data_IF_980743631079
#
_entry.id   IF_980743631079
#
_cell.length_a   1.000
_cell.length_b   1.000
_cell.length_c   1.000
_cell.angle_alpha   90.00
_cell.angle_beta   90.00
_cell.angle_gamma   90.00
#
_symmetry.space_group_name_H-M   'P 1'
#
loop_
_entity.id
_entity.type
_entity.pdbx_description
1 polymer ?
#
# COMPACT_ATOMS: atom_id res chain seq x y z
N UNK A 1 37.68 -42.67 14.65
CA UNK A 1 36.92 -42.64 14.65
C UNK A 1 35.86 -41.19 15.86
N UNK A 2 35.39 -40.07 14.53
CA UNK A 2 34.57 -39.12 15.11
C UNK A 2 33.38 -39.46 14.52
N UNK A 3 32.39 -39.48 15.54
CA UNK A 3 31.02 -39.47 15.65
C UNK A 3 30.28 -38.32 14.99
N UNK A 4 29.52 -38.37 13.79
CA UNK A 4 28.96 -37.17 12.81
C UNK A 4 27.60 -36.56 14.14
N UNK A 5 28.13 -35.52 14.53
CA UNK A 5 27.08 -34.41 15.54
C UNK A 5 25.66 -34.27 14.33
N UNK A 6 24.93 -35.15 14.72
CA UNK A 6 23.64 -34.66 14.23
C UNK A 6 22.96 -33.20 14.39
N UNK A 7 22.87 -32.17 13.45
CA UNK A 7 22.37 -31.04 13.45
C UNK A 7 20.62 -31.61 14.15
N UNK A 8 20.19 -30.99 15.25
CA UNK A 8 18.92 -31.01 15.78
C UNK A 8 17.98 -30.21 14.64
N UNK A 9 17.11 -30.00 13.86
CA UNK A 9 16.33 -29.29 13.15
C UNK A 9 15.71 -27.88 13.92
N UNK A 10 16.24 -26.86 13.62
CA UNK A 10 15.41 -26.06 14.21
C UNK A 10 13.97 -25.62 14.14
N UNK A 11 13.56 -25.66 15.17
CA UNK A 11 11.64 -26.08 15.10
C UNK A 11 11.73 -23.90 14.68
N UNK A 12 11.15 -23.93 13.73
CA UNK A 12 10.57 -22.20 13.18
C UNK A 12 9.11 -22.45 14.33
N UNK A 13 8.82 -21.32 14.93
CA UNK A 13 7.63 -21.21 15.86
C UNK A 13 6.63 -20.80 14.77
N UNK A 14 5.33 -21.93 14.64
CA UNK A 14 3.98 -21.36 14.15
C UNK A 14 3.90 -20.26 14.36
N UNK A 15 2.45 -19.47 13.33
CA UNK A 15 2.13 -18.31 13.36
C UNK A 15 1.20 -18.29 14.63
N UNK A 16 0.76 -20.03 15.33
CA UNK A 16 -0.30 -19.71 16.34
C UNK A 16 0.88 -19.37 17.83
N UNK A 17 1.81 -20.07 17.76
CA UNK A 17 3.08 -20.33 18.56
C UNK A 17 3.16 -18.70 19.05
N UNK A 18 3.64 -18.01 17.61
CA UNK A 18 3.76 -16.35 17.68
C UNK A 18 2.86 -15.71 18.14
N UNK A 19 1.76 -15.57 17.83
CA UNK A 19 0.34 -15.13 18.67
C UNK A 19 0.54 -15.21 20.14
N UNK A 20 0.31 -16.67 20.29
CA UNK A 20 0.67 -17.11 22.00
C UNK A 20 1.46 -16.29 22.60
N UNK A 21 2.98 -16.22 22.09
CA UNK A 21 4.18 -15.11 22.48
C UNK A 21 3.50 -13.97 22.53
N UNK A 22 3.39 -13.10 21.46
CA UNK A 22 2.60 -11.80 21.21
C UNK A 22 1.78 -11.59 22.80
N UNK A 23 0.38 -12.41 22.82
CA UNK A 23 -0.16 -12.14 23.80
C UNK A 23 0.34 -12.31 25.50
N UNK A 24 1.60 -13.57 25.63
CA UNK A 24 2.07 -13.01 26.92
C UNK A 24 2.76 -12.10 27.17
N UNK A 25 3.27 -11.79 25.93
CA UNK A 25 4.35 -10.54 25.98
C UNK A 25 3.55 -9.15 26.20
N UNK A 26 2.24 -8.85 26.23
CA UNK A 26 1.60 -8.35 26.85
C UNK A 26 1.53 -7.76 28.08
N UNK A 27 1.11 -8.88 28.59
CA UNK A 27 1.47 -8.82 30.36
C UNK A 27 0.15 -8.07 30.80
N UNK A 28 -0.72 -7.58 30.09
CA UNK A 28 -1.80 -6.67 30.64
C UNK A 28 -2.64 -6.87 30.28
N UNK A 29 -4.54 -6.29 30.31
CA UNK A 29 -5.66 -6.06 30.19
C UNK A 29 -5.28 -6.43 28.71
N UNK A 30 -4.54 -6.26 27.55
CA UNK A 30 -4.56 -5.89 26.00
C UNK A 30 -4.22 -7.65 25.55
N UNK A 31 -3.79 -8.11 26.27
CA UNK A 31 -3.22 -9.54 26.39
C UNK A 31 -4.33 -10.32 26.54
N UNK A 32 -4.90 -10.04 27.79
CA UNK A 32 -6.41 -11.27 27.76
C UNK A 32 -7.38 -10.72 26.89
N UNK A 33 -7.69 -9.81 26.53
CA UNK A 33 -8.52 -9.03 25.24
C UNK A 33 -7.94 -9.87 23.96
N UNK A 34 -7.22 -9.38 23.70
CA UNK A 34 -6.59 -10.44 22.50
C UNK A 34 -6.72 -11.95 22.30
N UNK A 35 -6.28 -12.85 23.45
CA UNK A 35 -6.56 -14.13 23.72
C UNK A 35 -7.83 -14.08 23.74
N UNK A 36 -8.86 -13.45 24.22
CA UNK A 36 -10.32 -13.73 24.15
C UNK A 36 -11.12 -13.43 22.74
N UNK A 37 -10.39 -12.13 21.82
CA UNK A 37 -10.97 -11.99 20.73
C UNK A 37 -10.57 -13.25 19.86
N UNK A 38 -9.22 -13.97 19.77
CA UNK A 38 -8.63 -15.25 19.18
C UNK A 38 -9.55 -16.49 19.91
N UNK A 39 -9.96 -16.87 20.46
CA UNK A 39 -10.58 -17.66 21.06
C UNK A 39 -12.37 -17.48 19.83
N UNK A 40 -12.38 -16.27 20.28
CA UNK A 40 -13.64 -16.24 19.65
C UNK A 40 -13.64 -16.33 18.07
N UNK A 41 -12.49 -16.09 17.69
CA UNK A 41 -12.57 -16.15 16.39
C UNK A 41 -12.31 -17.63 15.35
N UNK A 42 -12.03 -18.08 16.31
CA UNK A 42 -11.23 -19.79 16.28
C UNK A 42 -12.53 -20.70 16.28
N UNK A 43 -13.77 -19.90 17.33
CA UNK A 43 -14.56 -20.93 18.10
C UNK A 43 -15.92 -20.51 16.78
N UNK A 44 -15.67 -19.45 16.05
CA UNK A 44 -16.60 -19.10 15.35
C UNK A 44 -16.28 -19.77 13.82
N UNK A 45 -15.32 -19.60 13.59
CA UNK A 45 -14.59 -20.54 12.41
C UNK A 45 -13.29 -21.36 12.36
N UNK A 46 -13.42 -22.54 12.35
CA UNK A 46 -12.43 -23.27 13.10
C UNK A 46 -11.23 -23.70 12.30
N UNK A 47 -11.56 -23.09 10.81
CA UNK A 47 -10.85 -23.33 9.35
C UNK A 47 -10.01 -21.88 9.24
N UNK A 48 -10.39 -21.25 10.41
CA UNK A 48 -9.19 -19.97 10.02
C UNK A 48 -8.18 -20.41 10.37
N UNK A 49 -7.54 -19.20 9.04
CA UNK A 49 -5.92 -19.36 8.76
C UNK A 49 -5.29 -18.29 9.67
N UNK A 50 -4.67 -18.55 11.01
CA UNK A 50 -3.81 -17.50 11.49
C UNK A 50 -2.35 -17.18 11.18
N UNK A 51 -1.98 -16.03 11.16
CA UNK A 51 -0.61 -15.50 10.27
C UNK A 51 -0.52 -14.08 11.51
N UNK A 52 1.02 -14.06 11.04
CA UNK A 52 1.48 -12.50 11.96
C UNK A 52 2.10 -11.73 10.68
N UNK A 53 1.57 -10.74 10.49
CA UNK A 53 2.20 -9.92 9.02
C UNK A 53 2.52 -8.59 10.00
N UNK A 54 3.37 -7.88 9.55
CA UNK A 54 3.81 -6.84 9.74
C UNK A 54 4.22 -6.30 10.62
N UNK A 55 5.53 -7.00 11.01
CA UNK A 55 6.28 -6.51 12.48
C UNK A 55 5.34 -7.35 13.93
N UNK A 56 4.71 -8.26 13.41
CA UNK A 56 4.54 -8.92 14.71
C UNK A 56 3.17 -8.86 15.19
N UNK A 57 2.40 -8.40 13.92
CA UNK A 57 0.81 -7.78 14.56
C UNK A 57 -0.21 -9.25 14.20
N UNK A 58 -0.99 -10.12 14.55
CA UNK A 58 -1.36 -11.06 14.59
C UNK A 58 -2.41 -10.93 13.42
N UNK A 59 -2.98 -11.40 12.60
CA UNK A 59 -3.75 -11.42 11.79
C UNK A 59 -4.62 -12.76 11.12
N UNK A 60 -5.90 -12.55 10.81
CA UNK A 60 -6.79 -13.73 10.47
C UNK A 60 -7.33 -13.87 9.17
N UNK A 61 -7.11 -15.00 8.38
CA UNK A 61 -7.74 -14.95 7.20
C UNK A 61 -8.38 -16.11 7.11
N UNK A 62 -9.35 -16.10 5.97
CA UNK A 62 -10.12 -17.04 5.41
C UNK A 62 -10.62 -16.59 4.03
N UNK A 63 -10.42 -17.49 2.67
CA UNK A 63 -10.62 -16.41 1.24
C UNK A 63 -10.55 -15.31 1.26
N UNK A 64 -9.52 -14.93 1.86
CA UNK A 64 -8.64 -13.09 2.29
C UNK A 64 -8.67 -12.70 3.78
N UNK A 65 -7.56 -11.80 3.81
CA UNK A 65 -7.81 -11.53 5.42
C UNK A 65 -9.39 -10.96 5.89
N UNK A 66 -9.75 -11.53 6.99
CA UNK A 66 -10.50 -10.90 7.97
C UNK A 66 -10.34 -9.63 8.63
N UNK A 67 -9.63 -10.05 9.84
CA UNK A 67 -9.13 -8.60 10.19
C UNK A 67 -7.69 -8.75 10.81
N UNK A 68 -7.23 -8.17 11.25
CA UNK A 68 -5.88 -7.68 12.32
C UNK A 68 -6.07 -7.61 14.09
N UNK A 69 -5.40 -7.75 14.80
CA UNK A 69 -5.45 -7.81 16.02
C UNK A 69 -4.30 -6.96 16.63
N UNK A 70 -4.21 -5.46 16.09
CA UNK A 70 -3.13 -4.50 16.91
C UNK A 70 -3.52 -4.23 18.23
N UNK A 71 -2.37 -3.64 18.86
CA UNK A 71 -2.72 -3.35 20.14
C UNK A 71 -1.46 -1.69 20.16
N UNK A 72 -2.66 -0.93 21.44
CA UNK A 72 -2.12 0.19 21.36
C UNK A 72 -2.53 0.12 22.87
N UNK A 73 -2.11 1.54 23.21
CA UNK A 73 -1.88 2.10 24.49
C UNK A 73 -3.23 1.81 25.02
N UNK A 74 -4.71 2.62 24.66
CA UNK A 74 -5.96 2.65 25.48
C UNK A 74 -6.76 1.44 24.27
N UNK A 75 -6.78 0.49 23.59
CA UNK A 75 -7.18 -0.66 22.89
C UNK A 75 -6.54 -1.36 22.22
N UNK A 76 -7.37 -2.50 22.35
CA UNK A 76 -6.93 -3.86 20.98
C UNK A 76 -7.76 -3.31 19.87
N UNK A 77 -7.22 -3.02 18.87
CA UNK A 77 -8.01 -3.05 17.68
C UNK A 77 -8.19 -3.86 16.44
N UNK A 78 -9.34 -4.09 16.07
CA UNK A 78 -9.37 -4.99 15.13
C UNK A 78 -9.85 -4.24 13.70
N UNK A 79 -8.77 -4.33 12.32
CA UNK A 79 -9.29 -3.71 11.36
C UNK A 79 -10.01 -4.71 10.59
N UNK A 80 -10.62 -5.00 10.30
CA UNK A 80 -11.58 -5.68 9.30
C UNK A 80 -11.18 -5.29 7.43
N UNK A 81 -10.55 -6.19 7.48
CA UNK A 81 -10.38 -5.84 5.79
C UNK A 81 -11.42 -5.29 4.29
N UNK A 82 -12.25 -5.84 4.54
CA UNK A 82 -13.75 -5.44 4.18
C UNK A 82 -14.26 -4.88 4.95
N UNK A 83 -14.71 -4.70 5.92
CA UNK A 83 -15.07 -3.63 7.20
C UNK A 83 -16.55 -2.94 6.74
N UNK A 84 -16.64 -2.08 5.17
CA UNK A 84 -17.46 -1.36 4.71
C UNK A 84 -18.73 -2.35 4.66
N UNK A 85 -17.95 -3.59 3.84
CA UNK A 85 -19.27 -4.39 3.05
C UNK A 85 -19.90 -5.80 3.89
N UNK A 86 -19.62 -5.62 5.11
CA UNK A 86 -20.21 -6.39 6.64
C UNK A 86 -21.34 -6.17 7.02
N UNK A 87 -22.53 -6.80 6.78
CA UNK A 87 -23.29 -6.44 7.75
C UNK A 87 -23.10 -5.95 9.21
N UNK A 88 -23.31 -5.39 10.04
CA UNK A 88 -22.99 -5.25 11.46
C UNK A 88 -24.30 -4.59 12.29
N UNK A 89 -25.76 -5.36 12.19
CA UNK A 89 -26.49 -5.13 12.83
C UNK A 89 -26.40 -4.69 14.36
N UNK A 90 -25.61 -5.30 15.17
CA UNK A 90 -25.44 -4.98 16.29
C UNK A 90 -24.38 -3.76 16.59
N UNK A 91 -23.89 -2.99 15.62
CA UNK A 91 -23.17 -2.31 15.62
C UNK A 91 -21.63 -1.91 16.40
N UNK A 92 -21.36 -3.34 16.18
CA UNK A 92 -19.80 -3.71 16.80
C UNK A 92 -18.88 -3.03 16.74
N UNK A 93 -18.86 -2.17 15.07
CA UNK A 93 -17.95 -1.47 14.29
C UNK A 93 -18.18 0.31 15.20
N UNK A 94 -16.84 0.47 15.60
CA UNK A 94 -17.03 1.83 16.45
C UNK A 94 -15.62 2.80 16.19
N UNK A 95 -14.44 2.22 15.11
CA UNK A 95 -13.70 3.01 14.63
C UNK A 95 -13.69 3.06 13.47
N UNK A 96 -12.92 3.99 12.21
CA UNK A 96 -12.85 3.84 10.83
C UNK A 96 -13.73 3.96 10.14
N UNK A 97 -14.98 3.93 10.45
CA UNK A 97 -16.12 4.33 10.72
C UNK A 97 -16.59 5.15 8.84
N UNK A 98 -15.83 5.80 8.57
CA UNK A 98 -15.96 6.78 7.57
C UNK A 98 -15.57 6.40 6.12
N UNK A 99 -14.74 5.63 6.09
CA UNK A 99 -13.94 4.54 4.99
C UNK A 99 -14.83 3.82 4.21
N UNK A 100 -13.93 3.60 2.98
CA UNK A 100 -15.08 2.97 2.01
C UNK A 100 -14.85 1.78 1.64
N UNK A 101 -13.66 1.25 2.62
CA UNK A 101 -13.32 -0.60 2.39
C UNK A 101 -13.08 -1.19 3.81
N UNK A 102 -13.00 -0.25 5.17
CA UNK A 102 -12.30 -0.93 6.15
C UNK A 102 -13.68 -0.39 7.13
N UNK A 103 -13.65 -0.36 8.38
CA UNK A 103 -13.78 -0.31 9.42
C UNK A 103 -13.07 -1.49 10.45
N UNK A 104 -12.88 -0.72 11.72
CA UNK A 104 -12.78 -1.31 13.25
C UNK A 104 -13.23 -1.36 14.28
N UNK A 105 -12.92 -2.17 14.84
CA UNK A 105 -13.19 -2.43 16.59
C UNK A 105 -12.25 -2.22 17.54
N UNK A 106 -12.42 -0.69 17.91
CA UNK A 106 -11.54 -0.47 18.87
C UNK A 106 -11.67 -1.09 20.40
N UNK A 107 -11.54 -2.15 21.19
CA UNK A 107 -11.96 -2.67 21.94
C UNK A 107 -11.11 -2.07 23.41
N UNK A 108 -11.79 -1.52 24.46
CA UNK A 108 -11.19 -0.77 25.41
C UNK A 108 -11.14 -1.00 26.52
N UNK A 109 -10.48 -1.16 27.82
CA UNK A 109 -10.14 -1.53 29.15
C UNK A 109 -11.18 -1.78 29.75
N UNK A 110 -11.68 -2.69 30.01
CA UNK A 110 -13.06 -3.39 31.19
C UNK A 110 -13.93 -3.52 29.70
N UNK A 111 -14.09 -3.23 28.74
CA UNK A 111 -15.13 -3.34 27.93
C UNK A 111 -15.87 -4.76 27.57
N UNK A 112 -16.74 -5.60 27.70
CA UNK A 112 -17.43 -6.59 27.25
C UNK A 112 -17.95 -6.76 25.65
N UNK A 113 -16.92 -7.76 25.33
CA UNK A 113 -17.36 -8.40 24.15
C UNK A 113 -18.53 -8.93 23.96
N UNK A 114 -19.27 -8.59 23.49
CA UNK A 114 -20.49 -9.46 22.97
C UNK A 114 -19.91 -10.43 22.11
N UNK A 115 -20.04 -11.99 22.89
CA UNK A 115 -19.49 -13.14 22.05
C UNK A 115 -20.34 -13.44 20.71
N UNK A 116 -21.52 -13.41 20.96
CA UNK A 116 -22.28 -13.70 19.74
C UNK A 116 -22.51 -12.74 18.52
N UNK A 117 -22.58 -11.07 19.00
CA UNK A 117 -22.42 -10.78 17.85
C UNK A 117 -20.96 -10.57 17.34
N UNK A 118 -20.22 -10.90 17.80
CA UNK A 118 -18.41 -10.77 17.60
C UNK A 118 -18.23 -11.92 16.46
N UNK A 119 -18.85 -13.09 16.93
CA UNK A 119 -18.83 -14.31 15.92
C UNK A 119 -19.82 -14.38 15.07
N UNK A 120 -20.62 -13.78 14.89
CA UNK A 120 -21.83 -13.14 13.92
C UNK A 120 -20.77 -11.96 12.24
N UNK A 121 -20.48 -11.28 13.10
CA UNK A 121 -20.04 -10.50 12.33
C UNK A 121 -18.36 -11.39 11.75
N UNK A 122 -17.65 -12.40 12.58
CA UNK A 122 -16.39 -13.30 11.86
C UNK A 122 -17.02 -14.00 10.77
N UNK A 123 -18.15 -14.77 11.02
CA UNK A 123 -18.75 -15.28 9.98
C UNK A 123 -19.19 -14.58 8.86
N UNK A 124 -19.97 -13.24 8.65
CA UNK A 124 -20.14 -11.97 7.47
C UNK A 124 -18.64 -11.33 7.17
N UNK A 125 -18.04 -11.83 7.72
CA UNK A 125 -16.37 -11.37 7.22
C UNK A 125 -15.79 -12.56 6.10
N UNK A 126 -15.82 -13.88 6.70
CA UNK A 126 -15.96 -14.69 5.90
C UNK A 126 -16.74 -15.22 4.80
N UNK A 127 -18.12 -15.00 4.74
CA UNK A 127 -18.54 -15.04 3.92
C UNK A 127 -18.63 -13.50 2.36
N UNK A 128 -17.97 -12.82 3.44
CA UNK A 128 -17.84 -11.58 2.24
C UNK A 128 -16.88 -11.81 1.83
N UNK A 129 -16.02 -12.68 2.27
CA UNK A 129 -14.30 -13.23 1.22
C UNK A 129 -15.00 -14.27 -0.01
N UNK A 130 -16.15 -15.35 0.16
CA UNK A 130 -15.88 -16.09 -0.11
C UNK A 130 -16.94 -15.44 -1.71
N UNK A 131 -17.85 -14.43 -0.96
CA UNK A 131 -18.79 -14.12 -2.08
C UNK A 131 -17.13 -13.22 -2.90
N UNK A 132 -16.68 -13.73 -4.29
CA UNK A 132 -16.50 -12.94 -5.39
C UNK A 132 -16.84 -11.83 -5.40
N UNK A 133 -16.54 -10.42 -5.13
CA UNK A 133 -16.97 -9.04 -5.41
C UNK A 133 -18.09 -9.54 -6.57
N UNK A 134 -19.39 -8.97 -6.36
CA UNK A 134 -20.24 -8.63 -7.39
C UNK A 134 -19.32 -8.05 -8.41
N UNK A 135 -19.09 -8.84 -9.93
CA UNK A 135 -18.33 -8.12 -10.99
C UNK A 135 -19.72 -7.63 -10.97
N UNK A 136 -18.77 -6.22 -10.89
CA UNK A 136 -19.19 -5.16 -11.89
C UNK A 136 -19.42 -5.42 -12.79
N UNK A 137 -20.87 -5.52 -13.56
CA UNK A 137 -21.22 -7.05 -15.20
C UNK A 137 -19.99 -6.59 -16.03
N UNK A 138 -19.24 -7.13 -16.20
CA UNK A 138 -18.37 -7.67 -17.44
C UNK A 138 -19.10 -7.19 -18.60
N UNK A 139 -19.79 -5.69 -19.20
CA UNK A 139 -20.08 -6.02 -20.37
C UNK A 139 -18.98 -6.34 -21.11
N UNK A 140 -19.66 -7.27 -23.11
CA UNK A 140 -18.96 -7.90 -23.21
C UNK A 140 -17.47 -7.42 -24.36
N UNK A 141 -16.77 -7.99 -24.23
CA UNK A 141 -15.48 -7.33 -24.70
C UNK A 141 -15.77 -6.95 -25.87
N UNK A 142 -16.41 -5.98 -26.82
CA UNK A 142 -16.46 -5.65 -28.06
C UNK A 142 -15.06 -4.40 -28.08
N UNK A 143 -14.40 -4.71 -29.20
CA UNK A 143 -13.38 -3.71 -29.61
C UNK A 143 -13.94 -2.67 -29.81
N UNK A 144 -13.27 -1.41 -28.38
CA UNK A 144 -13.89 -0.09 -28.53
C UNK A 144 -13.05 0.67 -28.40
N UNK A 145 -12.10 1.55 -28.87
CA UNK A 145 -11.87 2.82 -28.87
C UNK A 145 -10.76 2.49 -27.30
N UNK A 146 -9.94 4.15 -26.98
CA UNK A 146 -8.88 3.90 -25.91
C UNK A 146 -10.08 3.88 -24.92
N UNK A 147 -10.29 3.02 -24.07
CA UNK A 147 -10.92 3.43 -22.78
C UNK A 147 -10.54 4.18 -21.70
N UNK A 148 -11.31 5.04 -21.21
CA UNK A 148 -10.80 6.11 -20.41
C UNK A 148 -10.30 5.47 -19.42
N UNK A 149 -8.58 5.67 -18.91
CA UNK A 149 -7.96 5.15 -17.64
C UNK A 149 -8.43 5.54 -16.15
N UNK A 150 -8.96 4.48 -15.66
CA UNK A 150 -8.94 4.74 -14.38
C UNK A 150 -8.65 5.44 -13.88
N UNK A 151 -9.09 6.49 -12.63
CA UNK A 151 -7.80 6.99 -11.51
C UNK A 151 -8.02 6.15 -10.45
N UNK A 152 -7.14 6.03 -9.24
CA UNK A 152 -6.76 5.61 -7.96
C UNK A 152 -7.33 6.92 -6.93
N UNK A 153 -7.85 6.49 -6.00
CA UNK A 153 -7.67 7.81 -5.31
C UNK A 153 -6.66 8.72 -5.03
N UNK A 154 -7.19 10.02 -4.85
CA UNK A 154 -5.99 10.85 -4.67
C UNK A 154 -5.68 11.18 -6.31
N UNK A 155 -6.36 10.48 -7.57
CA UNK A 155 -6.43 11.36 -8.99
C UNK A 155 -5.13 10.88 -9.39
N UNK A 156 -4.42 9.52 -8.56
CA UNK A 156 -3.51 8.96 -10.06
C UNK A 156 -3.93 8.36 -10.99
N UNK A 157 -3.27 8.56 -12.18
CA UNK A 157 -3.89 7.03 -13.31
C UNK A 157 -3.44 5.85 -13.03
N UNK A 158 -4.77 4.62 -13.54
CA UNK A 158 -4.50 3.17 -12.62
C UNK A 158 -3.21 2.39 -14.16
N UNK A 159 -2.31 2.98 -14.43
CA UNK A 159 -1.91 2.14 -15.27
C UNK A 159 -0.98 0.98 -15.21
N UNK A 160 -0.89 -0.31 -15.45
CA UNK A 160 -0.29 -1.30 -15.20
C UNK A 160 1.00 -1.40 -15.34
N UNK A 161 1.72 -1.74 -14.68
CA UNK A 161 3.32 -2.32 -15.05
C UNK A 161 4.00 -2.22 -16.17
N UNK A 162 4.68 -1.54 -16.72
CA UNK A 162 4.93 -1.32 -17.79
C UNK A 162 6.46 -0.64 -18.51
N UNK A 163 7.21 -1.43 -19.01
CA UNK A 163 8.61 -0.94 -19.68
C UNK A 163 8.18 -0.06 -20.95
N UNK A 164 9.19 1.04 -21.50
CA UNK A 164 9.12 1.71 -22.63
C UNK A 164 8.28 2.92 -22.54
N UNK A 165 8.31 3.44 -23.51
CA UNK A 165 7.74 4.82 -23.61
C UNK A 165 6.16 4.56 -23.63
N UNK A 166 5.25 3.75 -24.49
CA UNK A 166 3.91 3.69 -24.53
C UNK A 166 2.80 3.42 -22.94
N UNK A 167 3.38 2.77 -22.09
CA UNK A 167 2.65 2.78 -20.61
C UNK A 167 2.97 4.24 -20.37
N UNK A 168 4.09 5.18 -20.54
CA UNK A 168 4.06 6.66 -19.81
C UNK A 168 3.67 7.44 -20.46
N UNK A 169 3.55 7.40 -21.71
CA UNK A 169 2.17 7.98 -22.99
C UNK A 169 1.01 8.14 -22.37
N UNK A 170 0.70 6.35 -21.77
CA UNK A 170 -0.64 6.27 -22.13
C UNK A 170 -1.33 6.79 -19.91
N UNK A 171 -0.05 6.83 -19.11
CA UNK A 171 -0.43 7.52 -18.17
C UNK A 171 -0.56 9.05 -18.45
N UNK A 172 0.47 9.43 -19.44
CA UNK A 172 -0.09 11.56 -19.35
C UNK A 172 -1.06 11.57 -20.03
N UNK A 173 -1.30 11.00 -20.61
CA UNK A 173 -3.12 11.02 -21.67
C UNK A 173 -4.06 11.21 -20.56
N UNK A 174 -3.87 9.65 -19.16
CA UNK A 174 -4.65 10.10 -18.53
C UNK A 174 -4.57 10.72 -17.07
N UNK A 175 -3.66 11.69 -17.24
CA UNK A 175 -3.51 12.89 -16.25
C UNK A 175 -4.71 13.62 -16.06
N UNK A 176 -5.08 14.34 -15.15
CA UNK A 176 -6.37 14.40 -14.90
C UNK A 176 -6.17 16.46 -15.10
N UNK A 177 -6.91 17.34 -15.91
CA UNK A 177 -7.01 18.40 -15.85
C UNK A 177 -5.13 18.88 -16.24
N UNK A 178 -5.19 20.12 -15.55
CA UNK A 178 -4.07 20.80 -15.93
C UNK A 178 -2.46 19.60 -15.82
N UNK A 179 -3.29 18.93 -15.34
CA UNK A 179 -1.74 17.59 -14.80
C UNK A 179 -0.89 16.83 -16.17
N UNK A 180 -2.38 17.11 -16.85
CA UNK A 180 -1.91 16.44 -18.39
C UNK A 180 -0.65 17.37 -19.00
N UNK A 181 -1.19 18.43 -19.37
CA UNK A 181 -0.08 19.58 -19.98
C UNK A 181 1.88 19.40 -19.14
N UNK A 182 1.21 19.39 -18.19
CA UNK A 182 2.63 19.51 -16.75
C UNK A 182 3.25 18.16 -17.12
N UNK A 183 3.01 16.80 -17.53
CA UNK A 183 3.22 15.77 -17.75
C UNK A 183 4.24 15.44 -19.19
N UNK A 184 2.82 15.81 -19.92
CA UNK A 184 3.83 16.10 -20.86
C UNK A 184 5.27 17.09 -21.36
N UNK A 185 4.87 18.24 -20.84
CA UNK A 185 6.43 19.14 -20.73
C UNK A 185 7.33 18.27 -19.52
N UNK A 186 7.13 17.75 -19.11
CA UNK A 186 8.07 16.95 -18.18
C UNK A 186 8.60 16.16 -18.92
N UNK A 187 7.49 15.14 -19.72
CA UNK A 187 8.07 14.15 -20.24
C UNK A 187 9.30 14.38 -21.62
N UNK A 188 8.36 15.53 -22.43
CA UNK A 188 9.54 16.20 -23.52
C UNK A 188 10.76 16.36 -23.26
N UNK A 189 11.03 17.05 -21.42
CA UNK A 189 11.51 18.28 -21.09
C UNK A 189 12.99 16.41 -20.84
N UNK A 190 12.68 15.96 -20.16
CA UNK A 190 13.66 14.55 -19.88
C UNK A 190 14.17 13.68 -21.36
N UNK A 191 13.07 13.54 -22.48
CA UNK A 191 13.32 12.81 -23.35
C UNK A 191 14.29 13.66 -24.44
N UNK A 192 14.63 15.25 -23.77
CA UNK A 192 15.31 15.87 -24.65
C UNK A 192 16.80 16.53 -24.31
N UNK A 193 17.09 15.98 -23.05
CA UNK A 193 17.72 16.53 -21.91
C UNK A 193 18.78 14.87 -21.89
N UNK A 194 17.95 13.74 -21.97
CA UNK A 194 18.62 12.47 -21.71
C UNK A 194 19.02 11.51 -22.91
N UNK A 195 20.10 11.33 -22.85
CA UNK A 195 20.62 10.12 -23.91
C UNK A 195 20.73 9.29 -23.51
N UNK A 196 19.68 7.85 -24.01
CA UNK A 196 19.73 6.95 -23.54
C UNK A 196 18.44 6.50 -22.12
N UNK A 197 17.99 7.26 -22.50
CA UNK A 197 16.66 7.36 -21.42
C UNK A 197 15.73 6.09 -21.47
N UNK A 198 15.47 5.61 -20.37
CA UNK A 198 14.68 4.28 -19.93
C UNK A 198 13.31 4.99 -19.26
N UNK A 199 12.26 4.31 -19.79
CA UNK A 199 11.17 4.86 -19.84
C UNK A 199 9.82 3.54 -18.81
N UNK A 200 9.62 3.97 -17.54
CA UNK A 200 8.67 2.73 -17.45
C UNK A 200 7.43 3.45 -16.54
N UNK A 201 6.34 2.70 -16.34
CA UNK A 201 5.54 2.56 -15.62
C UNK A 201 5.78 1.50 -14.35
N UNK A 202 5.88 1.97 -13.10
CA UNK A 202 6.20 0.67 -11.96
C UNK A 202 4.95 1.52 -10.89
N UNK A 203 4.45 0.58 -10.44
CA UNK A 203 3.60 0.97 -9.11
C UNK A 203 2.65 2.17 -9.42
N UNK A 204 1.83 1.92 -10.53
CA UNK A 204 0.87 3.41 -11.46
C UNK A 204 1.59 4.39 -11.74
N UNK A 205 3.44 4.45 -11.50
CA UNK A 205 4.06 6.38 -11.60
C UNK A 205 4.99 6.08 -12.97
N UNK A 206 4.77 6.99 -13.38
CA UNK A 206 6.21 6.66 -14.87
C UNK A 206 7.63 7.24 -14.10
N UNK A 207 8.29 6.20 -14.32
CA UNK A 207 9.87 6.20 -13.98
C UNK A 207 10.32 6.41 -14.84
N UNK A 208 11.75 7.17 -14.63
CA UNK A 208 13.23 7.36 -15.63
C UNK A 208 14.09 7.40 -15.46
N UNK A 209 14.99 6.89 -16.48
CA UNK A 209 16.28 6.45 -15.89
C UNK A 209 16.93 6.38 -17.00
N UNK A 210 17.99 5.68 -16.87
CA UNK A 210 19.46 5.64 -17.67
C UNK A 210 19.71 4.34 -17.91
N UNK A 211 19.83 3.57 -19.08
CA UNK A 211 20.08 2.11 -19.50
C UNK A 211 21.50 1.62 -18.80
N UNK A 212 21.24 0.57 -17.47
CA UNK A 212 22.64 0.28 -17.01
C UNK A 212 22.81 1.41 -15.95
N UNK A 213 21.94 2.35 -15.57
CA UNK A 213 22.19 3.17 -14.56
C UNK A 213 21.44 3.35 -13.91
N UNK A 214 20.04 3.07 -13.70
CA UNK A 214 19.19 2.67 -12.64
C UNK A 214 17.93 3.88 -13.22
N UNK A 215 17.05 4.11 -12.02
CA UNK A 215 15.61 5.31 -12.19
C UNK A 215 16.96 6.15 -11.12
N UNK A 216 16.58 7.63 -12.29
CA UNK A 216 16.97 9.20 -11.79
C UNK A 216 15.30 9.60 -10.73
N UNK A 217 14.37 9.87 -11.84
CA UNK A 217 13.02 10.27 -11.48
C UNK A 217 11.66 9.55 -11.60
N UNK A 218 10.79 9.90 -11.19
CA UNK A 218 9.36 9.64 -11.17
C UNK A 218 8.63 10.58 -10.71
N UNK A 219 7.11 9.98 -10.82
CA UNK A 219 6.22 11.20 -11.08
C UNK A 219 4.85 10.49 -10.55
N UNK A 220 4.37 11.39 -9.80
CA UNK A 220 2.84 10.31 -9.57
C UNK A 220 1.74 12.14 -9.29
N UNK A 221 0.49 11.39 -9.31
CA UNK A 221 -0.47 12.65 -9.72
C UNK A 221 -0.88 12.47 -8.07
N UNK A 222 -1.43 13.38 -7.37
CA UNK A 222 -2.13 13.62 -6.35
C UNK A 222 -3.32 14.49 -6.28
N UNK A 223 -4.68 14.69 -5.76
CA UNK A 223 -5.52 15.93 -6.23
C UNK A 223 -5.04 17.31 -6.49
N UNK A 224 -4.30 17.73 -6.09
CA UNK A 224 -3.97 19.11 -5.78
C UNK A 224 -2.64 19.53 -6.42
N UNK A 225 -1.72 18.46 -6.84
CA UNK A 225 -0.57 18.67 -7.38
C UNK A 225 0.59 17.14 -8.09
N UNK A 226 1.44 17.72 -8.59
CA UNK A 226 2.20 16.14 -9.31
C UNK A 226 3.42 16.50 -8.51
N UNK A 227 4.06 15.52 -7.76
CA UNK A 227 5.06 14.73 -7.17
C UNK A 227 5.97 14.62 -8.08
N UNK A 228 7.00 15.32 -8.10
CA UNK A 228 8.22 14.88 -9.04
C UNK A 228 9.60 14.51 -8.05
N UNK A 229 9.89 13.17 -8.10
CA UNK A 229 10.43 12.46 -7.07
C UNK A 229 12.08 11.91 -7.79
N UNK A 230 12.84 12.84 -7.22
CA UNK A 230 14.39 12.34 -7.84
C UNK A 230 14.92 11.85 -7.19
N UNK A 231 15.65 10.32 -7.05
CA UNK A 231 15.71 9.06 -6.01
C UNK A 231 17.27 9.70 -5.79
N UNK A 232 17.88 10.19 -6.14
CA UNK A 232 18.99 10.34 -5.00
C UNK A 232 18.73 12.47 -5.53
N UNK A 233 18.15 12.78 -5.04
CA UNK A 233 17.79 14.38 -4.86
C UNK A 233 18.55 14.95 -3.58
N UNK A 234 19.33 14.53 -2.43
CA UNK A 234 19.85 15.19 -1.80
C UNK A 234 21.14 15.43 -2.38
N UNK A 235 22.07 14.82 -3.61
CA UNK A 235 23.11 15.40 -4.32
C UNK A 235 22.81 16.12 -5.76
N UNK A 236 21.38 16.93 -5.31
CA UNK A 236 21.02 18.01 -6.88
C UNK A 236 21.09 18.94 -6.14
N UNK A 237 21.62 20.13 -6.85
CA UNK A 237 21.78 21.68 -6.46
C UNK A 237 20.59 22.86 -7.10
N UNK A 238 20.62 23.29 -6.90
CA UNK A 238 19.45 23.50 -5.16
C UNK A 238 18.75 21.81 -4.65
N UNK A 239 18.65 21.80 -3.95
CA UNK A 239 18.31 20.24 -3.15
C UNK A 239 16.57 20.42 -3.56
N UNK A 240 15.93 19.54 -3.91
CA UNK A 240 14.37 20.07 -3.99
C UNK A 240 14.02 19.67 -2.39
N UNK A 241 12.94 20.80 -2.21
CA UNK A 241 12.65 21.08 -0.90
C UNK A 241 11.88 19.75 -0.40
N UNK A 242 11.37 18.91 -0.73
CA UNK A 242 10.36 17.74 -0.06
C UNK A 242 11.40 16.73 -0.01
N UNK A 243 11.60 16.05 1.65
CA UNK A 243 11.92 14.77 1.89
C UNK A 243 11.72 14.89 3.55
N UNK A 244 11.96 13.64 4.17
CA UNK A 244 11.63 13.14 5.49
C UNK A 244 12.81 12.46 5.64
N UNK A 245 13.35 12.00 7.06
CA UNK A 245 14.39 10.97 7.21
C UNK A 245 14.47 9.60 6.78
N UNK A 246 12.91 9.16 7.00
CA UNK A 246 12.19 7.80 5.88
C UNK A 246 12.64 7.72 4.18
N UNK A 247 12.90 8.72 3.66
CA UNK A 247 12.90 8.50 2.04
C UNK A 247 14.68 8.57 1.88
N UNK A 248 15.30 8.70 3.12
CA UNK A 248 17.03 8.43 2.49
C UNK A 248 17.44 9.79 1.90
N UNK A 249 18.08 9.29 0.34
CA UNK A 249 18.55 10.43 -0.45
C UNK A 249 17.51 10.51 -1.52
N UNK A 250 16.43 10.28 -1.30
CA UNK A 250 14.78 10.84 -2.48
C UNK A 250 14.61 12.10 -1.68
N UNK A 251 14.28 13.18 -2.62
CA UNK A 251 13.69 14.53 -2.70
C UNK A 251 13.11 14.69 -3.50
N UNK A 252 11.74 15.36 -3.38
CA UNK A 252 10.77 15.83 -4.44
C UNK A 252 10.26 17.20 -4.34
N UNK A 253 10.01 17.63 -5.52
CA UNK A 253 8.64 18.94 -5.87
C UNK A 253 7.72 18.73 -5.71
N UNK A 254 6.48 19.21 -5.03
CA UNK A 254 5.26 19.12 -5.30
C UNK A 254 4.95 20.34 -6.22
N UNK A 255 4.70 20.27 -7.33
CA UNK A 255 3.94 21.24 -8.46
C UNK A 255 2.69 21.16 -8.24
N UNK A 256 2.10 22.48 -7.89
CA UNK A 256 0.92 22.85 -7.78
C UNK A 256 0.78 23.76 -9.42
N UNK A 257 -0.52 23.93 -9.94
CA UNK A 257 -1.33 24.67 -11.27
C UNK A 257 -0.74 25.86 -11.19
N UNK A 258 0.10 25.70 -12.33
CA UNK A 258 0.40 27.53 -12.76
C UNK A 258 1.66 27.81 -12.12
N UNK A 259 2.43 26.83 -11.45
CA UNK A 259 4.46 27.05 -10.49
C UNK A 259 4.98 26.04 -11.08
N UNK A 260 5.09 25.40 -12.01
CA UNK A 260 5.95 24.96 -12.72
C UNK A 260 7.05 25.85 -13.44
N UNK A 261 8.37 25.74 -12.68
CA UNK A 261 9.97 26.21 -13.55
C UNK A 261 10.23 25.07 -14.04
N UNK A 262 10.47 25.54 -15.65
CA UNK A 262 10.72 24.21 -16.56
C UNK A 262 12.55 24.52 -16.34
N UNK A 263 13.35 25.77 -15.93
CA UNK A 263 14.26 26.53 -15.90
C UNK A 263 15.15 25.56 -14.84
N UNK A 264 14.20 25.24 -13.76
CA UNK A 264 15.08 24.75 -12.43
C UNK A 264 14.68 23.29 -12.58
N UNK A 265 13.74 22.65 -13.28
CA UNK A 265 13.27 21.50 -13.65
C UNK A 265 14.35 20.44 -14.92
N UNK A 266 14.63 21.57 -15.59
CA UNK A 266 16.06 21.16 -16.75
C UNK A 266 17.44 20.93 -15.71
N UNK A 267 17.60 21.78 -14.77
CA UNK A 267 18.79 21.94 -14.08
C UNK A 267 18.85 20.55 -13.38
N UNK A 268 17.83 20.32 -12.93
CA UNK A 268 17.97 18.97 -11.62
C UNK A 268 17.51 17.65 -12.43
N UNK A 269 17.09 17.90 -13.84
CA UNK A 269 17.16 16.31 -15.03
C UNK A 269 18.60 16.41 -15.18
N UNK A 270 19.27 17.44 -15.68
CA UNK A 270 20.70 17.32 -16.15
C UNK A 270 21.63 16.44 -14.81
N UNK A 271 21.57 16.87 -13.77
CA UNK A 271 22.14 16.52 -12.68
C UNK A 271 21.92 15.24 -12.43
N UNK A 272 20.50 14.48 -12.22
CA UNK A 272 19.88 13.50 -11.37
C UNK A 272 20.59 12.69 -12.81
N UNK A 273 20.26 12.39 -13.82
CA UNK A 273 20.64 11.88 -14.90
C UNK A 273 22.18 11.60 -15.18
N UNK A 274 23.18 12.06 -14.28
CA UNK A 274 24.25 11.88 -14.11
C UNK A 274 24.68 10.84 -13.21
N UNK A 275 23.78 10.98 -12.14
CA UNK A 275 23.94 9.93 -10.98
C UNK A 275 23.92 8.88 -11.33
N UNK A 276 24.13 8.02 -9.99
CA UNK A 276 23.79 6.51 -9.39
C UNK A 276 22.11 6.66 -9.48
N UNK A 277 21.47 5.77 -10.30
CA UNK A 277 20.16 5.67 -10.37
C UNK A 277 19.69 4.61 -9.38
N UNK A 278 18.79 4.83 -8.77
CA UNK A 278 18.15 3.56 -7.85
C UNK A 278 17.76 2.45 -8.59
N UNK A 279 18.43 1.82 -7.88
CA UNK A 279 18.09 0.33 -8.54
C UNK A 279 16.68 -0.19 -7.80
N UNK A 280 15.96 -1.02 -9.18
CA UNK A 280 15.02 -1.90 -8.64
C UNK A 280 15.76 -3.75 -7.55
#
# INVERSE_FOLDING_TARGET
MKTPETKTPSHEPTPAELIDARIRELGDWRGETLGRVRALIREALPDVIEEVKWRGVPCWSHGGILCTGETYKKAVKLTFAKGADIPDPDGLFNASLEGNTRRAIDIHEGEAIDARAFKALILAAAERNRKPRAAKAAKPKTAAGPAEVKLLSGGNPQIPKGDGDAPVQAYIAAMPGWKRELGERIDALVTREVRGLTKAVRWNSPFYGTAGNGWFLGIHCFTNYVKVTFFDGVSLDPVPPGGTPKSKDARWIDIHEGKYDEKQMKAWVKQAARLPGWKM
#
